data_IF_648219961691
#
_entry.id   IF_648219961691
#
_cell.length_a   1.000
_cell.length_b   1.000
_cell.length_c   1.000
_cell.angle_alpha   90.00
_cell.angle_beta   90.00
_cell.angle_gamma   90.00
#
_symmetry.space_group_name_H-M   'P 1'
#
loop_
_entity.id
_entity.type
_entity.pdbx_description
1 polymer ?
#
# COMPACT_ATOMS: atom_id res chain seq x y z
N UNK A 1 7.74 -5.11 -13.81
CA UNK A 1 6.35 -5.45 -13.78
C UNK A 1 5.78 -4.71 -13.41
N UNK A 2 5.56 -3.87 -12.61
CA UNK A 2 3.77 -2.70 -12.29
C UNK A 2 4.41 -1.85 -13.56
N UNK A 3 5.38 -1.04 -14.13
CA UNK A 3 4.81 -0.29 -15.32
C UNK A 3 4.27 -1.27 -16.17
N UNK A 4 5.00 -2.65 -16.79
CA UNK A 4 4.15 -3.37 -17.54
C UNK A 4 2.58 -4.09 -17.20
N UNK A 5 2.35 -3.96 -16.23
CA UNK A 5 0.69 -4.16 -16.10
C UNK A 5 0.28 -2.79 -15.55
N UNK A 6 0.46 -1.63 -15.64
CA UNK A 6 -0.06 -0.53 -15.66
C UNK A 6 -0.32 -0.37 -17.12
N UNK A 7 0.92 -0.58 -18.00
CA UNK A 7 0.71 -0.36 -19.58
C UNK A 7 -0.08 -1.19 -20.17
N UNK A 8 -0.77 -2.26 -20.00
CA UNK A 8 -1.65 -3.08 -20.73
C UNK A 8 -3.33 -3.06 -19.70
N UNK A 9 -3.78 -2.70 -20.80
CA UNK A 9 -5.32 -1.98 -20.58
C UNK A 9 -6.35 -2.64 -19.73
N UNK A 10 -5.46 -3.94 -18.61
CA UNK A 10 -6.80 -5.18 -18.03
C UNK A 10 -6.76 -4.03 -16.64
N UNK A 11 -7.89 -3.94 -16.42
CA UNK A 11 -8.21 -3.18 -14.43
C UNK A 11 -7.49 -3.74 -13.89
N UNK A 12 -6.21 -2.88 -13.38
CA UNK A 12 -5.37 -3.80 -12.33
C UNK A 12 -6.16 -3.77 -11.17
N UNK A 13 -7.16 -5.03 -10.81
CA UNK A 13 -7.97 -5.13 -9.65
C UNK A 13 -7.18 -5.19 -7.98
N UNK A 14 -8.00 -5.19 -7.31
CA UNK A 14 -7.55 -5.50 -5.95
C UNK A 14 -6.64 -6.83 -5.66
N UNK A 15 -7.30 -7.84 -6.02
CA UNK A 15 -6.37 -9.11 -6.30
C UNK A 15 -5.40 -8.52 -6.66
N UNK A 16 -4.69 -8.55 -7.70
CA UNK A 16 -2.79 -7.89 -8.17
C UNK A 16 -2.69 -6.99 -7.21
N UNK A 17 -3.29 -5.89 -6.89
CA UNK A 17 -2.65 -5.00 -5.82
C UNK A 17 -2.26 -5.91 -4.06
N UNK A 18 -3.25 -6.75 -3.78
CA UNK A 18 -2.85 -7.47 -2.97
C UNK A 18 -1.50 -8.66 -3.22
N UNK A 19 -1.98 -8.86 -4.21
CA UNK A 19 -0.80 -9.93 -4.59
C UNK A 19 0.81 -8.99 -3.84
N UNK A 20 0.68 -8.18 -5.09
CA UNK A 20 1.94 -6.58 -4.79
C UNK A 20 2.59 -6.87 -3.86
N UNK A 21 1.25 -5.70 -2.77
CA UNK A 21 2.08 -5.44 -1.89
C UNK A 21 2.15 -6.73 -0.77
N UNK A 22 1.63 -7.61 -0.41
CA UNK A 22 2.28 -9.13 0.04
C UNK A 22 4.24 -9.33 -0.23
N UNK A 23 4.05 -9.58 -1.19
CA UNK A 23 5.54 -9.53 -1.86
C UNK A 23 6.23 -8.72 -1.56
N UNK A 24 5.97 -7.31 -1.77
CA UNK A 24 6.66 -5.96 -0.79
C UNK A 24 7.24 -5.99 0.23
N UNK A 25 5.96 -6.32 0.94
CA UNK A 25 6.82 -6.79 2.76
C UNK A 25 7.36 -7.67 2.72
N UNK A 26 7.42 -9.01 1.93
CA UNK A 26 7.82 -10.11 2.22
C UNK A 26 9.46 -10.01 1.59
N UNK A 27 9.69 -9.16 1.06
CA UNK A 27 11.35 -9.05 1.03
C UNK A 27 11.73 -7.46 1.32
N UNK A 28 10.71 -7.25 2.87
CA UNK A 28 11.20 -5.77 3.05
C UNK A 28 11.08 -4.89 2.85
N UNK A 29 10.28 -4.35 1.55
CA UNK A 29 10.08 -3.25 0.47
C UNK A 29 9.24 -2.36 1.05
N UNK A 30 8.87 -2.18 2.45
CA UNK A 30 7.89 -1.60 2.79
C UNK A 30 7.44 -0.09 1.96
N UNK A 31 8.86 0.57 2.14
CA UNK A 31 8.59 1.99 1.59
C UNK A 31 8.03 1.70 -0.12
N UNK A 32 8.06 0.89 -0.83
CA UNK A 32 7.49 0.53 -2.25
C UNK A 32 5.94 -0.05 -2.01
N UNK A 33 5.83 -0.34 -0.84
CA UNK A 33 4.35 -0.63 -0.27
C UNK A 33 3.90 0.54 -0.31
N UNK A 34 4.11 1.67 0.82
CA UNK A 34 3.43 2.79 0.82
C UNK A 34 2.83 3.31 -0.32
N UNK A 35 3.98 3.30 -1.52
CA UNK A 35 3.81 3.95 -2.55
C UNK A 35 2.59 3.59 -3.59
N UNK A 36 2.85 1.82 -3.29
CA UNK A 36 1.58 1.53 -4.14
C UNK A 36 0.39 1.32 -3.58
N UNK A 37 0.22 1.70 -2.02
CA UNK A 37 -1.10 2.54 -1.38
C UNK A 37 -1.68 3.96 -2.42
N UNK A 38 -0.97 4.43 -2.74
CA UNK A 38 -0.84 5.43 -3.05
C UNK A 38 -1.52 5.81 -4.58
N UNK A 39 -1.04 4.87 -4.93
CA UNK A 39 -0.78 4.80 -6.71
C UNK A 39 -2.19 3.90 -6.43
N UNK A 40 -2.91 2.78 -5.68
CA UNK A 40 -4.45 2.35 -5.66
C UNK A 40 -5.34 3.69 -5.50
N UNK A 41 -4.66 4.63 -4.88
CA UNK A 41 -5.54 5.48 -4.75
C UNK A 41 -6.14 6.54 -6.09
N UNK A 42 -4.51 7.10 -6.62
CA UNK A 42 -4.88 7.53 -7.75
C UNK A 42 -5.33 7.11 -8.49
N UNK A 43 -5.08 5.39 -8.56
CA UNK A 43 -6.18 4.90 -9.70
C UNK A 43 -7.62 4.82 -9.38
N UNK A 44 -8.35 5.83 -8.58
CA UNK A 44 -9.58 5.08 -7.66
C UNK A 44 -10.22 3.92 -7.44
N UNK A 45 -8.73 2.95 -7.09
CA UNK A 45 -8.94 1.90 -6.71
C UNK A 45 -8.77 2.02 -4.80
N UNK A 46 -9.80 2.30 -3.87
CA UNK A 46 -9.47 2.25 -2.34
C UNK A 46 -8.53 1.25 -1.70
N UNK A 47 -7.26 1.33 -0.81
CA UNK A 47 -7.17 0.01 -0.19
C UNK A 47 -7.82 0.14 1.14
N UNK A 48 -7.79 -0.87 1.52
CA UNK A 48 -8.68 -1.84 2.80
C UNK A 48 -7.71 -1.19 3.74
N UNK A 49 -8.49 -0.93 5.05
CA UNK A 49 -8.10 -1.23 6.63
C UNK A 49 -6.83 -1.63 6.89
N UNK A 50 -7.01 -3.26 6.46
CA UNK A 50 -5.98 -3.97 6.79
C UNK A 50 -4.85 -3.79 5.74
N UNK A 51 -4.99 -3.17 4.58
CA UNK A 51 -3.79 -2.86 3.82
C UNK A 51 -2.78 -1.62 4.52
N UNK A 52 -3.49 -0.64 5.41
CA UNK A 52 -2.85 -0.02 5.96
C UNK A 52 -2.14 -0.22 7.61
N UNK A 53 -3.00 -1.04 8.06
CA UNK A 53 -2.24 -1.74 9.56
C UNK A 53 -1.31 -2.71 9.04
N UNK A 54 -1.33 -3.41 8.04
CA UNK A 54 -0.47 -4.43 7.88
C UNK A 54 1.28 -4.06 7.51
N UNK A 55 1.64 -2.86 6.98
CA UNK A 55 2.58 -1.79 6.71
C UNK A 55 2.82 -1.52 7.86
N UNK A 56 2.45 -0.89 9.04
CA UNK A 56 2.81 -0.41 10.48
C UNK A 56 4.40 -1.42 10.87
N UNK A 57 4.21 -2.54 11.56
CA UNK A 57 4.87 -3.47 11.98
C UNK A 57 7.01 -3.09 11.41
N UNK A 58 6.36 -2.86 9.78
CA UNK A 58 7.80 -2.44 9.16
C UNK A 58 8.10 -1.34 9.19
N UNK A 59 7.43 -0.31 9.17
CA UNK A 59 7.69 1.06 9.72
C UNK A 59 7.82 1.74 11.01
N UNK A 60 7.77 1.10 11.76
CA UNK A 60 8.11 0.98 13.46
C UNK A 60 9.28 0.07 14.10
N UNK A 61 9.64 -1.00 13.24
CA UNK A 61 11.28 -1.51 12.83
C UNK A 61 12.23 -0.45 12.20
N UNK A 62 11.78 0.06 11.72
CA UNK A 62 12.50 1.30 10.73
C UNK A 62 12.68 2.65 11.67
N UNK A 63 11.86 2.80 12.63
CA UNK A 63 11.98 3.84 13.37
C UNK A 63 11.15 5.05 12.39
N UNK A 64 10.68 5.38 11.09
CA UNK A 64 10.13 5.69 9.90
C UNK A 64 8.86 6.56 10.49
N UNK A 65 8.58 7.63 11.67
CA UNK A 65 7.52 8.21 12.33
C UNK A 65 6.74 9.11 11.51
N UNK A 66 7.39 9.50 10.78
CA UNK A 66 6.63 10.27 9.45
C UNK A 66 5.32 9.80 8.82
N UNK A 67 6.21 8.44 8.33
CA UNK A 67 4.95 7.18 7.88
C UNK A 67 4.09 6.44 8.71
N UNK A 68 4.13 6.47 10.13
CA UNK A 68 3.34 6.10 11.03
C UNK A 68 2.05 7.04 11.14
N UNK A 69 2.52 7.97 11.39
CA UNK A 69 1.43 9.49 11.17
C UNK A 69 0.40 8.94 9.89
N UNK A 70 1.13 8.95 8.68
CA UNK A 70 0.83 9.04 7.56
C UNK A 70 -0.42 7.83 7.40
N UNK A 71 -0.36 6.79 7.98
CA UNK A 71 -0.86 5.59 8.11
C UNK A 71 -2.26 5.49 8.93
N UNK A 72 -1.92 6.40 9.98
CA UNK A 72 -2.95 6.53 11.01
C UNK A 72 -3.91 7.44 10.68
N UNK A 73 -3.09 8.67 9.96
CA UNK A 73 -4.58 9.60 9.61
C UNK A 73 -5.41 8.40 8.62
N UNK A 74 -4.52 7.78 7.50
CA UNK A 74 -5.52 7.13 6.39
C UNK A 74 -6.02 5.91 6.94
N UNK A 75 -6.00 6.05 7.78
CA UNK A 75 -6.71 4.59 8.77
C UNK A 75 -7.67 5.72 9.70
N UNK A 76 -7.56 6.78 10.15
CA UNK A 76 -8.77 7.41 10.92
C UNK A 76 -9.61 7.93 9.67
N UNK A 77 -9.22 8.16 8.30
CA UNK A 77 -9.89 8.63 7.32
C UNK A 77 -11.46 7.51 6.86
N UNK A 78 -11.00 6.14 6.99
CA UNK A 78 -11.66 5.11 6.21
C UNK A 78 -12.96 4.85 7.70
N UNK A 79 -12.65 5.19 8.66
CA UNK A 79 -13.38 4.90 10.31
C UNK A 79 -14.50 6.16 10.40
N UNK A 80 -14.31 7.19 9.67
CA UNK A 80 -15.07 8.26 9.25
C UNK A 80 -15.86 8.25 8.55
#
# INVERSE_FOLDING_TARGET
LFYKMVSSCSTVGLSTYKVLLRNLLAVGKWRKYVEVLQWMEDAGVRPTLYMYQNVLPYIWRDNSMDYVTLMQEKISMLLL
#
